data_IF_805547906686
#
_entry.id   IF_805547906686
#
_cell.length_a   1.000
_cell.length_b   1.000
_cell.length_c   1.000
_cell.angle_alpha   90.00
_cell.angle_beta   90.00
_cell.angle_gamma   90.00
#
_symmetry.space_group_name_H-M   'P 1'
#
loop_
_entity.id
_entity.type
_entity.pdbx_description
1 polymer ?
#
# COMPACT_ATOMS: atom_id res chain seq x y z
N UNK A 1 6.89 -0.13 -13.40
CA UNK A 1 6.31 -1.22 -13.69
C UNK A 1 4.93 -0.88 -12.90
N UNK A 2 3.76 -0.86 -12.76
CA UNK A 2 2.45 -0.83 -12.57
C UNK A 2 1.86 -2.68 -12.16
N UNK A 3 1.00 -2.53 -10.77
CA UNK A 3 0.68 -3.79 -10.35
C UNK A 3 -0.06 -4.24 -11.43
N UNK A 4 -0.13 -5.21 -11.57
CA UNK A 4 -1.07 -6.19 -12.60
C UNK A 4 -2.65 -6.20 -12.07
N UNK A 5 -3.73 -5.19 -13.35
CA UNK A 5 -5.14 -5.20 -12.72
C UNK A 5 -5.60 -6.16 -11.81
N UNK A 6 -5.73 -7.80 -12.68
CA UNK A 6 -5.87 -8.40 -12.49
C UNK A 6 -5.67 -9.34 -11.07
N UNK A 7 -4.90 -8.46 -10.44
CA UNK A 7 -4.26 -9.22 -9.05
C UNK A 7 -4.72 -8.10 -8.02
N UNK A 8 -5.09 -6.91 -8.45
CA UNK A 8 -5.24 -5.72 -7.16
C UNK A 8 -7.39 -6.07 -6.74
N UNK A 9 -6.62 -6.48 -4.98
CA UNK A 9 -7.57 -6.32 -4.45
C UNK A 9 -8.09 -5.24 -3.51
N UNK A 10 -7.62 -3.95 -3.74
CA UNK A 10 -7.85 -3.08 -3.22
C UNK A 10 -7.01 -2.16 -3.83
N UNK A 11 -7.53 -0.81 -3.64
CA UNK A 11 -7.20 0.70 -4.08
C UNK A 11 -7.44 1.33 -3.34
N UNK A 12 -6.82 2.51 -2.44
CA UNK A 12 -6.89 3.41 -1.88
C UNK A 12 -6.99 4.98 -2.49
N UNK A 13 -7.61 6.01 -2.54
CA UNK A 13 -7.31 7.59 -3.14
C UNK A 13 -7.04 8.21 -1.49
N UNK A 14 -5.30 8.37 -1.12
CA UNK A 14 -5.48 9.72 -0.13
C UNK A 14 -5.19 10.90 -0.42
N UNK A 15 -5.73 11.74 0.26
CA UNK A 15 -5.23 13.12 0.21
C UNK A 15 -4.54 13.64 1.68
N UNK A 16 -3.16 13.68 1.07
CA UNK A 16 -2.06 13.99 1.64
C UNK A 16 -2.10 15.82 1.58
N UNK A 17 -1.87 16.32 2.77
CA UNK A 17 -1.59 17.82 2.89
C UNK A 17 -0.43 18.15 4.16
N UNK A 18 0.94 18.51 3.28
CA UNK A 18 1.97 19.07 4.45
C UNK A 18 1.71 20.80 4.54
N UNK A 19 3.03 21.56 4.97
CA UNK A 19 2.66 22.52 5.42
C UNK A 19 2.62 23.13 3.74
N UNK A 20 2.83 22.50 2.58
CA UNK A 20 2.64 23.44 1.67
C UNK A 20 1.03 23.65 1.03
N UNK A 21 0.69 24.60 0.75
CA UNK A 21 -0.64 25.29 0.25
C UNK A 21 -1.71 24.33 -0.46
N UNK A 22 -0.79 23.27 -1.15
CA UNK A 22 -1.68 22.57 -2.34
C UNK A 22 -1.61 20.54 -2.05
N UNK A 23 -2.93 20.21 -1.60
CA UNK A 23 -2.80 18.61 -1.17
C UNK A 23 -2.23 17.57 -2.44
N UNK A 24 -1.70 16.59 -1.91
CA UNK A 24 -1.17 15.67 -3.46
C UNK A 24 -2.28 14.60 -3.33
N UNK A 25 -2.66 14.09 -4.38
CA UNK A 25 -3.03 12.76 -4.67
C UNK A 25 -2.48 11.15 -4.54
N UNK A 26 -2.58 10.44 -3.25
CA UNK A 26 -1.59 9.32 -2.79
C UNK A 26 -2.40 8.15 -3.45
N UNK A 27 -2.59 7.47 -4.16
CA UNK A 27 -2.40 6.20 -4.64
C UNK A 27 -1.41 4.84 -3.90
N UNK A 28 -2.61 4.00 -3.01
CA UNK A 28 -2.27 3.07 -2.71
C UNK A 28 -3.06 1.65 -3.39
N UNK A 29 -2.02 0.80 -4.07
CA UNK A 29 -2.58 -0.22 -4.50
C UNK A 29 -2.23 -1.56 -4.01
N UNK A 30 -3.34 -2.41 -3.45
CA UNK A 30 -2.50 -4.19 -2.57
C UNK A 30 -3.04 -5.07 -3.59
N UNK A 31 -2.75 -5.84 -4.00
CA UNK A 31 -2.39 -6.95 -4.93
C UNK A 31 -2.97 -7.85 -3.93
N UNK A 32 -3.38 -8.88 -4.31
CA UNK A 32 -4.00 -10.57 -3.37
C UNK A 32 -2.37 -11.19 -3.45
N UNK A 33 -3.22 -12.05 -2.24
CA UNK A 33 -2.12 -13.10 -1.57
C UNK A 33 -2.03 -13.83 -2.74
N UNK A 34 -0.74 -14.10 -3.65
CA UNK A 34 -0.22 -14.97 -4.05
C UNK A 34 0.81 -15.89 -3.54
N UNK A 35 0.45 -17.41 -4.10
CA UNK A 35 1.32 -18.38 -3.59
C UNK A 35 2.68 -18.21 -4.63
N UNK A 36 3.59 -18.43 -4.24
CA UNK A 36 5.30 -18.73 -4.92
C UNK A 36 4.95 -20.65 -4.75
N UNK A 37 4.95 -20.77 -6.70
CA UNK A 37 5.47 -22.17 -6.86
C UNK A 37 6.97 -22.50 -6.29
N UNK A 38 7.45 -21.66 -6.38
CA UNK A 38 9.04 -22.34 -6.10
C UNK A 38 9.77 -22.07 -4.81
N UNK A 39 8.91 -21.26 -3.55
CA UNK A 39 9.64 -20.93 -2.17
C UNK A 39 8.14 -21.32 -0.61
N UNK A 40 7.21 -22.05 -1.48
CA UNK A 40 6.38 -22.15 -0.29
C UNK A 40 5.79 -21.13 0.70
N UNK A 41 6.15 -19.93 -0.47
CA UNK A 41 5.52 -18.75 0.37
C UNK A 41 4.24 -17.77 -0.04
N UNK A 42 3.49 -16.98 0.31
CA UNK A 42 2.66 -15.82 -0.45
C UNK A 42 2.89 -14.71 0.01
N UNK A 43 2.64 -13.86 -0.89
CA UNK A 43 3.14 -12.47 -0.89
C UNK A 43 2.03 -11.70 -1.76
N UNK A 44 1.88 -10.76 -0.95
CA UNK A 44 0.84 -9.52 -1.49
C UNK A 44 1.94 -7.98 -1.90
N UNK A 45 1.34 -8.01 -3.24
CA UNK A 45 2.31 -7.10 -4.00
C UNK A 45 1.76 -5.04 -3.33
N UNK A 46 2.55 -4.24 -3.22
CA UNK A 46 2.47 -2.85 -3.03
C UNK A 46 2.56 -2.07 -3.51
N UNK A 47 2.06 -1.02 -4.08
CA UNK A 47 2.60 0.61 -4.70
C UNK A 47 1.77 1.66 -4.02
N UNK A 48 2.83 2.12 -3.45
CA UNK A 48 2.33 3.78 -3.26
C UNK A 48 2.82 4.56 -3.88
N UNK A 49 2.19 5.34 -4.66
CA UNK A 49 2.29 6.42 -5.84
C UNK A 49 1.65 8.20 -5.17
N UNK A 50 2.66 8.93 -5.50
CA UNK A 50 2.22 10.06 -4.95
C UNK A 50 2.99 10.49 -3.78
N UNK A 51 3.46 9.50 -3.06
CA UNK A 51 4.76 10.07 -2.04
C UNK A 51 5.84 8.34 -2.09
N UNK A 52 6.92 9.11 -2.08
CA UNK A 52 7.71 8.17 -2.39
C UNK A 52 8.78 8.20 -4.06
N UNK A 53 9.04 6.78 -4.23
CA UNK A 53 9.46 6.12 -5.36
C UNK A 53 8.62 5.24 -6.38
N UNK A 54 7.18 5.06 -5.79
CA UNK A 54 6.30 4.67 -6.68
C UNK A 54 6.17 3.33 -6.65
N UNK A 55 7.64 2.19 -6.32
CA UNK A 55 7.93 1.12 -6.73
C UNK A 55 7.23 0.20 -6.31
N UNK A 56 7.16 -1.01 -7.26
CA UNK A 56 5.85 -2.13 -6.82
C UNK A 56 7.18 -2.77 -5.25
N UNK A 57 6.43 -3.40 -4.32
CA UNK A 57 7.12 -4.13 -3.53
C UNK A 57 6.71 -5.18 -3.21
N UNK A 58 7.02 -5.90 -2.69
CA UNK A 58 6.69 -7.23 -2.63
C UNK A 58 6.54 -8.00 -1.16
N UNK A 59 6.01 -7.99 -0.44
CA UNK A 59 5.69 -8.11 0.89
C UNK A 59 5.51 -9.53 1.03
N UNK A 60 6.21 -10.45 1.62
CA UNK A 60 5.82 -11.97 1.58
C UNK A 60 5.56 -12.48 3.45
N UNK A 61 5.32 -13.81 3.46
CA UNK A 61 4.61 -14.25 4.63
C UNK A 61 4.32 -15.78 4.59
N UNK A 62 4.29 -16.81 5.97
CA UNK A 62 4.33 -18.38 5.68
C UNK A 62 3.07 -18.77 5.04
N UNK A 63 1.75 -17.61 5.37
CA UNK A 63 0.75 -18.25 4.32
C UNK A 63 -0.34 -16.47 4.31
N UNK A 64 -1.21 -16.54 3.04
CA UNK A 64 -1.90 -16.00 2.69
C UNK A 64 -1.93 -14.28 3.80
N UNK A 65 -2.67 -15.29 4.93
CA UNK A 65 -3.16 -14.39 5.54
C UNK A 65 -1.82 -12.92 6.37
N UNK A 66 -1.43 -14.18 6.66
CA UNK A 66 -0.15 -13.14 7.32
C UNK A 66 0.64 -12.70 5.99
N UNK A 67 1.10 -12.83 5.03
CA UNK A 67 1.34 -12.15 3.70
C UNK A 67 0.52 -10.81 3.97
N UNK A 68 -0.68 -11.04 3.65
CA UNK A 68 -1.75 -9.88 4.30
C UNK A 68 -1.79 -9.05 4.54
N UNK A 69 -1.49 -9.05 5.88
CA UNK A 69 -1.25 -8.44 7.51
C UNK A 69 0.07 -7.66 7.53
N UNK A 70 1.18 -8.46 6.78
CA UNK A 70 2.22 -7.70 6.77
C UNK A 70 2.30 -6.70 5.77
N UNK A 71 1.56 -7.03 4.72
CA UNK A 71 1.14 -5.89 3.20
C UNK A 71 0.52 -4.27 4.15
N UNK A 72 -0.77 -4.78 4.66
CA UNK A 72 -1.33 -3.65 5.63
C UNK A 72 -0.46 -2.61 7.02
N UNK A 73 0.60 -3.37 7.19
CA UNK A 73 1.41 -3.08 8.31
C UNK A 73 2.45 -2.20 7.00
N UNK A 74 3.32 -2.98 6.37
CA UNK A 74 4.12 -2.23 5.37
C UNK A 74 3.71 -1.34 4.75
N UNK A 75 2.05 -0.90 4.46
CA UNK A 75 1.57 0.55 4.33
C UNK A 75 1.33 1.26 5.30
N UNK A 76 1.07 1.31 6.70
CA UNK A 76 1.30 1.94 6.83
C UNK A 76 2.22 3.02 7.54
N UNK A 77 3.18 1.65 8.19
CA UNK A 77 4.92 2.55 8.20
C UNK A 77 5.32 3.22 7.35
N UNK A 78 4.71 2.74 5.83
CA UNK A 78 5.65 3.90 4.71
C UNK A 78 4.44 4.76 4.54
N UNK A 79 3.46 4.97 5.12
CA UNK A 79 2.73 6.28 5.19
C UNK A 79 3.33 6.89 6.34
N UNK A 80 3.41 6.36 7.38
CA UNK A 80 4.13 7.38 8.64
C UNK A 80 4.98 8.06 8.63
N UNK A 81 5.83 7.61 7.71
CA UNK A 81 7.18 8.24 7.49
C UNK A 81 6.68 9.87 7.26
N UNK A 82 5.72 10.30 6.61
CA UNK A 82 5.72 11.44 5.84
C UNK A 82 5.34 12.47 6.75
N UNK A 83 5.48 13.65 7.31
CA UNK A 83 5.09 14.53 8.30
C UNK A 83 4.43 15.03 7.26
N UNK A 84 3.02 15.07 7.43
CA UNK A 84 1.59 16.00 7.26
C UNK A 84 0.44 15.23 7.40
N UNK A 85 -0.68 15.39 7.19
CA UNK A 85 -1.99 14.08 7.30
C UNK A 85 -2.52 13.72 5.90
N UNK A 86 -2.78 12.60 5.97
CA UNK A 86 -2.92 11.71 5.49
C UNK A 86 -4.79 11.40 5.57
N UNK A 87 -5.83 11.81 4.34
CA UNK A 87 -7.01 11.51 4.74
C UNK A 87 -7.65 10.45 3.68
N UNK A 88 -8.75 9.86 4.13
CA UNK A 88 -9.28 8.77 3.34
C UNK A 88 -11.26 9.52 3.32
N UNK A 89 -11.59 9.48 2.02
CA UNK A 89 -13.20 10.27 2.11
C UNK A 89 -12.93 11.38 3.00
N UNK A 90 -11.81 12.11 3.27
CA UNK A 90 -12.10 13.29 4.54
C UNK A 90 -11.89 12.63 5.75
N UNK A 91 -11.58 11.80 6.12
CA UNK A 91 -10.97 11.18 7.43
C UNK A 91 -9.37 10.71 8.13
N UNK A 92 -9.09 11.14 8.82
CA UNK A 92 -7.81 10.84 9.29
C UNK A 92 -7.89 8.97 9.54
N UNK A 93 -8.86 8.54 9.89
CA UNK A 93 -8.79 6.68 10.08
C UNK A 93 -8.37 6.02 8.58
N UNK A 94 -7.68 6.15 8.11
CA UNK A 94 -7.28 5.50 6.86
C UNK A 94 -7.28 3.66 6.31
N UNK A 95 -7.31 3.02 7.99
CA UNK A 95 -7.54 1.64 7.70
C UNK A 95 -6.59 0.79 7.12
N UNK A 96 -5.52 1.33 7.75
CA UNK A 96 -4.20 0.26 7.73
C UNK A 96 -3.16 -0.20 8.75
#
# INVERSE_FOLDING_TARGET
>A
MNLAADRVIAERRLTFKDQSSNPKDVRVVLGGPTHSTDKEEYSCDVQIVGLGDAKVRRIFGVDSMQALQLALKFISEMLNRYRGSLTWLGNDDIGF
#
